data_IF_892678465326
#
_entry.id   IF_892678465326
#
_cell.length_a   1.000
_cell.length_b   1.000
_cell.length_c   1.000
_cell.angle_alpha   90.00
_cell.angle_beta   90.00
_cell.angle_gamma   90.00
#
_symmetry.space_group_name_H-M   'P 1'
#
loop_
_entity.id
_entity.type
_entity.pdbx_description
1 polymer ?
#
# COMPACT_ATOMS: atom_id res chain seq x y z
N UNK A 1 -3.29 -4.65 -11.62
CA UNK A 1 -4.87 -4.56 -12.29
C UNK A 1 -4.32 -2.77 -11.98
N UNK A 2 -4.63 -2.22 -13.32
CA UNK A 2 -4.72 -0.49 -13.15
C UNK A 2 -5.68 -0.11 -12.18
N UNK A 3 -5.62 0.87 -11.80
CA UNK A 3 -6.32 1.81 -11.33
C UNK A 3 -7.46 3.26 -11.94
N UNK A 4 -8.36 2.90 -11.83
CA UNK A 4 -9.21 4.23 -12.78
C UNK A 4 -8.91 5.45 -12.36
N UNK A 5 -8.82 6.73 -13.15
CA UNK A 5 -8.35 7.76 -12.24
C UNK A 5 -9.54 8.62 -11.57
N UNK A 6 -10.47 8.24 -12.27
CA UNK A 6 -12.04 8.79 -11.60
C UNK A 6 -12.16 8.31 -10.11
N UNK A 7 -11.17 7.91 -9.13
CA UNK A 7 -11.50 6.65 -8.28
C UNK A 7 -11.68 8.15 -7.01
N UNK A 8 -12.76 7.98 -6.38
CA UNK A 8 -12.86 8.98 -5.30
C UNK A 8 -11.95 8.52 -4.09
N UNK A 9 -11.47 9.83 -3.26
CA UNK A 9 -10.56 9.77 -2.26
C UNK A 9 -11.42 9.06 -1.32
N UNK A 10 -10.02 8.25 -0.48
CA UNK A 10 -10.34 6.84 0.74
C UNK A 10 -10.69 5.73 0.05
N UNK A 11 -10.70 5.35 -1.18
CA UNK A 11 -11.07 4.19 -2.02
C UNK A 11 -10.04 3.43 -1.97
N UNK A 12 -10.33 1.66 -1.57
CA UNK A 12 -9.20 1.04 -1.42
C UNK A 12 -8.70 0.40 -3.16
N UNK A 13 -7.68 0.46 -3.12
CA UNK A 13 -6.84 0.47 -4.33
C UNK A 13 -5.71 -0.78 -4.38
N UNK A 14 -5.25 -1.39 -3.01
CA UNK A 14 -4.72 -2.31 -2.87
C UNK A 14 -4.77 -2.94 -1.53
N UNK A 15 -4.57 -4.03 -1.44
CA UNK A 15 -4.63 -4.94 0.27
C UNK A 15 -3.24 -5.75 0.06
N UNK A 16 -2.51 -5.23 1.35
CA UNK A 16 -1.27 -6.16 1.42
C UNK A 16 -1.98 -6.49 2.73
N UNK A 17 -1.23 -7.84 2.51
CA UNK A 17 -1.38 -9.24 3.83
C UNK A 17 0.12 -9.51 4.18
N UNK A 18 0.23 -9.16 5.32
CA UNK A 18 1.80 -9.55 5.64
C UNK A 18 1.67 -10.69 6.46
N UNK A 19 1.74 -12.03 6.44
CA UNK A 19 2.17 -13.27 6.97
C UNK A 19 3.63 -13.16 7.81
N UNK A 20 3.32 -12.74 8.90
CA UNK A 20 4.63 -13.29 10.07
C UNK A 20 4.38 -14.69 10.32
N UNK A 21 5.39 -15.54 10.32
CA UNK A 21 5.19 -16.60 10.88
C UNK A 21 5.55 -17.49 12.44
N UNK A 22 5.90 -16.42 12.76
CA UNK A 22 5.66 -16.82 14.12
C UNK A 22 4.09 -15.74 15.10
N UNK A 23 3.67 -16.90 15.43
CA UNK A 23 2.40 -16.83 16.32
C UNK A 23 2.78 -15.98 17.73
N UNK A 24 2.06 -14.83 17.96
CA UNK A 24 1.68 -14.68 19.59
C UNK A 24 1.94 -12.62 19.14
N UNK A 25 2.76 -11.72 20.47
CA UNK A 25 2.89 -10.68 20.24
C UNK A 25 4.10 -10.30 19.27
N UNK A 26 4.95 -11.16 18.71
CA UNK A 26 5.87 -10.92 17.88
C UNK A 26 5.28 -10.99 16.55
N UNK A 27 3.87 -11.00 16.20
CA UNK A 27 3.55 -11.04 14.99
C UNK A 27 3.34 -9.54 14.36
N UNK A 28 3.07 -8.76 15.26
CA UNK A 28 3.19 -7.46 15.43
C UNK A 28 4.15 -6.50 14.24
N UNK A 29 4.04 -6.32 13.07
CA UNK A 29 4.77 -5.90 11.69
C UNK A 29 4.72 -5.04 12.12
N UNK A 30 5.25 -3.28 11.65
CA UNK A 30 4.69 -1.87 10.96
C UNK A 30 5.42 -2.23 9.83
N UNK A 31 3.79 -1.63 8.99
CA UNK A 31 3.98 -1.22 7.68
C UNK A 31 4.27 0.31 7.03
N UNK A 32 5.35 0.85 6.50
CA UNK A 32 5.65 2.32 6.87
C UNK A 32 5.51 2.65 4.92
N UNK A 33 5.07 3.60 4.28
CA UNK A 33 5.09 3.90 2.70
C UNK A 33 6.21 4.63 3.08
N UNK A 34 6.90 5.07 2.18
CA UNK A 34 8.21 5.98 1.83
C UNK A 34 7.63 6.75 0.71
N UNK A 35 7.93 7.76 0.62
CA UNK A 35 7.96 8.74 -0.13
C UNK A 35 6.12 9.60 0.20
N UNK A 36 6.12 10.96 -0.37
CA UNK A 36 4.71 11.56 -0.39
C UNK A 36 4.38 11.18 -1.41
N UNK A 37 3.29 10.45 -1.38
CA UNK A 37 2.43 9.29 -2.35
C UNK A 37 1.22 10.65 -2.40
N UNK A 38 0.12 10.51 -2.89
CA UNK A 38 -1.02 10.96 -2.76
C UNK A 38 -2.14 9.29 -2.31
N UNK A 39 -1.30 8.55 -1.53
CA UNK A 39 -1.91 7.39 -0.75
C UNK A 39 -1.72 7.16 0.62
N UNK A 40 -2.64 6.70 1.05
CA UNK A 40 -2.22 6.51 2.63
C UNK A 40 -2.79 4.49 2.90
N UNK A 41 -1.79 3.96 3.85
CA UNK A 41 -2.25 3.08 4.48
C UNK A 41 -2.78 2.82 5.57
N UNK A 42 -3.52 2.06 5.73
CA UNK A 42 -4.78 2.08 6.74
C UNK A 42 -4.52 0.31 7.18
N UNK A 43 -4.13 0.48 8.73
CA UNK A 43 -4.28 -0.89 9.32
C UNK A 43 -5.57 -1.18 9.39
N UNK A 44 -6.23 -2.61 8.39
CA UNK A 44 -7.31 -3.25 8.78
C UNK A 44 -7.60 -3.89 9.75
N UNK A 45 -6.78 -5.05 9.83
CA UNK A 45 -6.78 -6.39 10.83
C UNK A 45 -5.22 -7.07 11.07
N UNK A 46 -5.19 -8.03 12.31
CA UNK A 46 -4.05 -8.91 12.19
C UNK A 46 -3.56 -8.70 10.81
N UNK A 47 -2.01 -8.22 10.86
CA UNK A 47 -0.98 -7.79 9.88
C UNK A 47 -1.75 -7.22 8.56
N UNK A 48 -3.21 -6.75 8.35
CA UNK A 48 -3.37 -6.79 7.41
C UNK A 48 -3.34 -5.00 6.80
N UNK A 49 -2.86 -4.50 5.83
CA UNK A 49 -3.07 -3.30 5.45
C UNK A 49 -3.83 -2.54 4.30
N UNK A 50 -4.54 -1.75 4.07
CA UNK A 50 -5.27 -1.26 2.90
C UNK A 50 -4.58 -0.08 3.02
N UNK A 51 -4.15 0.10 1.11
CA UNK A 51 -3.54 0.79 0.54
C UNK A 51 -5.04 1.72 0.14
N UNK A 52 -5.22 3.02 0.39
CA UNK A 52 -6.28 4.03 0.13
C UNK A 52 -6.01 5.14 -1.04
N UNK A 53 -6.56 5.67 -1.47
CA UNK A 53 -6.14 6.97 -2.07
C UNK A 53 -6.19 7.50 -0.97
N UNK A 54 -5.31 9.04 -0.69
CA UNK A 54 -6.01 10.32 -0.18
C UNK A 54 -6.36 11.28 -1.05
N UNK A 55 -5.82 11.23 -1.90
CA UNK A 55 -6.43 12.79 -2.71
C UNK A 55 -6.47 11.79 -4.07
N UNK A 56 -7.46 12.61 -5.30
CA UNK A 56 -7.47 12.39 -6.55
C UNK A 56 -5.95 11.80 -7.11
N UNK A 57 -6.55 10.37 -8.02
CA UNK A 57 -5.35 10.47 -9.25
C UNK A 57 -5.54 11.04 -10.19
N UNK A 58 -4.62 11.47 -10.76
CA UNK A 58 -4.95 12.44 -12.18
C UNK A 58 -3.68 11.42 -13.08
N UNK A 59 -3.99 10.99 -14.52
CA UNK A 59 -3.10 10.72 -15.39
C UNK A 59 -2.86 11.35 -16.05
N UNK A 60 -3.11 12.56 -16.12
CA UNK A 60 -2.25 13.48 -16.75
C UNK A 60 -0.81 13.82 -15.99
N UNK A 61 -1.35 13.97 -14.92
CA UNK A 61 0.22 14.26 -14.03
C UNK A 61 1.09 13.08 -14.05
N UNK A 62 0.25 12.24 -13.35
CA UNK A 62 1.52 11.23 -12.81
C UNK A 62 0.63 9.98 -13.22
N UNK A 63 0.72 9.17 -14.51
CA UNK A 63 0.18 7.85 -14.93
C UNK A 63 0.60 6.86 -14.26
N UNK A 64 1.96 6.44 -13.39
CA UNK A 64 2.44 5.34 -12.60
C UNK A 64 2.98 5.92 -11.38
N UNK A 65 2.37 5.00 -10.43
CA UNK A 65 2.98 5.61 -9.03
C UNK A 65 3.84 4.36 -8.25
N UNK A 66 5.26 4.76 -8.30
CA UNK A 66 6.27 3.54 -7.70
C UNK A 66 6.31 3.97 -6.36
N UNK A 67 4.94 2.63 -5.21
CA UNK A 67 4.68 2.90 -3.71
C UNK A 67 5.69 2.11 -3.32
N UNK A 68 6.53 2.46 -2.41
CA UNK A 68 7.94 1.56 -1.55
C UNK A 68 6.91 1.55 -0.39
N UNK A 69 7.11 0.20 0.30
CA UNK A 69 6.37 -0.22 1.66
C UNK A 69 6.98 -0.83 2.19
N UNK A 70 7.79 -0.34 3.68
CA UNK A 70 8.57 -1.12 4.24
C UNK A 70 7.93 -2.03 5.57
N UNK A 71 7.82 -3.15 5.68
CA UNK A 71 7.59 -4.17 6.92
C UNK A 71 8.10 -4.17 7.92
N UNK A 72 8.50 -4.38 9.11
CA UNK A 72 9.47 -4.16 10.21
C UNK A 72 9.01 -5.19 10.90
N UNK A 73 9.30 -6.84 11.02
CA UNK A 73 9.36 -7.18 12.71
C UNK A 73 9.45 -6.46 13.73
N UNK A 74 9.19 -7.11 14.96
CA UNK A 74 9.15 -6.86 16.19
C UNK A 74 10.23 -8.13 16.78
N UNK A 75 10.76 -9.13 15.51
CA UNK A 75 11.47 -10.02 16.52
C UNK A 75 12.89 -10.04 16.99
N UNK A 76 13.63 -10.48 17.48
CA UNK A 76 15.03 -10.43 17.71
C UNK A 76 15.73 -11.45 17.35
N UNK A 77 16.71 -11.09 16.77
CA UNK A 77 17.21 -9.92 15.72
C UNK A 77 15.94 -9.15 15.02
N UNK A 78 15.48 -7.77 14.61
CA UNK A 78 14.46 -7.38 13.90
C UNK A 78 14.73 -7.60 12.37
N UNK A 79 13.87 -8.38 11.94
CA UNK A 79 13.98 -8.26 10.15
C UNK A 79 13.00 -7.48 9.90
N UNK A 80 13.28 -7.06 8.38
CA UNK A 80 12.66 -5.61 7.89
C UNK A 80 12.52 -6.19 6.51
N UNK A 81 11.48 -5.51 5.40
CA UNK A 81 11.01 -6.28 4.68
C UNK A 81 10.91 -4.85 3.19
N UNK A 82 11.47 -5.13 2.33
CA UNK A 82 10.75 -4.01 1.23
C UNK A 82 10.01 -4.43 0.43
N UNK A 83 8.40 -3.82 0.30
CA UNK A 83 7.59 -4.07 -1.53
C UNK A 83 7.82 -3.30 -2.18
N UNK A 84 7.97 -3.61 -3.46
CA UNK A 84 8.03 -2.31 -4.77
C UNK A 84 6.30 -2.51 -4.89
N UNK A 85 5.23 -1.51 -4.93
CA UNK A 85 4.26 -1.72 -5.83
C UNK A 85 3.91 -0.67 -6.84
N UNK A 86 3.93 -0.91 -7.96
CA UNK A 86 4.05 0.18 -9.11
C UNK A 86 2.00 -0.02 -9.60
N UNK A 87 1.87 0.99 -9.08
CA UNK A 87 0.30 1.46 -8.94
C UNK A 87 0.12 2.58 -11.10
N UNK A 88 -0.09 1.86 -11.52
CA UNK A 88 -0.33 2.55 -13.12
C UNK A 88 -2.17 3.13 -13.03
N UNK A 89 -2.20 4.26 -13.31
CA UNK A 89 -3.71 4.45 -13.93
C UNK A 89 -3.46 4.51 -14.43
N UNK A 90 -5.17 3.85 -14.80
CA UNK A 90 -5.92 3.68 -15.90
C UNK A 90 -6.84 5.28 -16.22
N UNK A 91 -7.02 5.38 -17.57
CA UNK A 91 -7.98 5.96 -17.75
C UNK A 91 -8.94 5.43 -17.97
N UNK A 92 -10.53 6.19 -17.18
CA UNK A 92 -11.84 5.57 -17.17
C UNK A 92 -12.09 5.46 -18.20
N UNK A 93 -11.96 5.59 -18.96
CA UNK A 93 -12.27 5.17 -20.66
C UNK A 93 -11.54 4.23 -21.08
N UNK A 94 -10.46 3.06 -20.88
CA UNK A 94 -9.52 2.17 -21.94
C UNK A 94 -10.61 0.79 -21.33
N UNK A 95 -11.37 0.11 -22.33
CA UNK A 95 -12.13 -0.99 -22.37
C UNK A 95 -11.15 -1.82 -23.58
#
# INVERSE_FOLDING_TARGET
NPVPEDIVPSTVVAVLNVRDRDSGENGEVSCKMAGNLPFKLEASSENTYKLITSSALDRENVSVYNITITATDRGRPSLWSSAELVLEVSDVNDN
#
